data_IF_664718770214
#
_entry.id   IF_664718770214
#
_cell.length_a   1.000
_cell.length_b   1.000
_cell.length_c   1.000
_cell.angle_alpha   90.00
_cell.angle_beta   90.00
_cell.angle_gamma   90.00
#
_symmetry.space_group_name_H-M   'P 1'
#
loop_
_entity.id
_entity.type
_entity.pdbx_description
1 polymer ?
#
# COMPACT_ATOMS: atom_id res chain seq x y z
N UNK A 1 29.04 -8.91 -52.98
CA UNK A 1 30.21 -8.65 -51.98
C UNK A 1 30.04 -7.28 -51.65
N UNK A 2 29.19 -6.49 -50.67
CA UNK A 2 29.87 -5.82 -49.82
C UNK A 2 28.58 -5.28 -48.40
N UNK A 3 29.17 -5.73 -47.13
CA UNK A 3 28.25 -5.58 -46.15
C UNK A 3 28.65 -4.25 -45.65
N UNK A 4 27.21 -3.79 -45.28
CA UNK A 4 27.90 -2.30 -44.72
C UNK A 4 27.04 -2.38 -43.45
N UNK A 5 27.81 -2.71 -42.00
CA UNK A 5 27.88 -2.44 -40.53
C UNK A 5 28.37 -1.56 -39.95
N UNK A 6 28.19 -0.28 -39.74
CA UNK A 6 28.65 1.08 -38.88
C UNK A 6 27.18 1.92 -39.11
N UNK A 7 26.54 2.31 -38.11
CA UNK A 7 27.08 2.73 -36.32
C UNK A 7 25.78 2.20 -35.23
N UNK A 8 26.01 1.08 -34.51
CA UNK A 8 25.29 1.32 -33.38
C UNK A 8 25.70 1.17 -32.34
N UNK A 9 27.02 1.88 -32.28
CA UNK A 9 27.67 1.89 -30.77
C UNK A 9 28.09 3.25 -30.26
N UNK A 10 27.21 4.17 -29.37
CA UNK A 10 26.73 5.32 -29.25
C UNK A 10 26.20 5.61 -27.61
N UNK A 11 24.80 4.42 -27.96
CA UNK A 11 23.94 4.52 -26.81
C UNK A 11 24.33 3.34 -25.65
N UNK A 12 24.71 2.05 -25.91
CA UNK A 12 25.18 1.35 -24.83
C UNK A 12 26.20 1.43 -23.92
N UNK A 13 26.90 2.47 -24.58
CA UNK A 13 28.56 3.38 -23.50
C UNK A 13 27.67 3.85 -22.18
N UNK A 14 26.19 5.10 -22.65
CA UNK A 14 25.28 5.60 -22.05
C UNK A 14 24.96 4.86 -21.00
N UNK A 15 24.15 3.65 -21.22
CA UNK A 15 23.69 3.06 -20.24
C UNK A 15 24.71 2.23 -19.22
N UNK A 16 25.91 1.82 -19.75
CA UNK A 16 27.08 1.70 -18.57
C UNK A 16 27.85 2.48 -17.94
N UNK A 17 27.59 3.45 -18.13
CA UNK A 17 27.74 4.57 -16.97
C UNK A 17 26.81 5.40 -16.04
N UNK A 18 25.52 5.23 -16.63
CA UNK A 18 24.51 5.57 -15.42
C UNK A 18 24.25 3.92 -14.05
N UNK A 19 24.63 3.18 -14.74
CA UNK A 19 24.26 1.53 -13.68
C UNK A 19 26.05 2.04 -12.92
N UNK A 20 27.36 2.45 -13.12
CA UNK A 20 27.78 2.53 -12.40
C UNK A 20 28.04 3.89 -11.66
N UNK A 21 27.37 4.59 -11.78
CA UNK A 21 27.05 5.70 -10.77
C UNK A 21 25.96 5.64 -9.89
N UNK A 22 24.81 4.61 -10.20
CA UNK A 22 23.65 3.79 -9.04
C UNK A 22 24.74 3.29 -8.14
N UNK A 23 26.14 2.58 -8.14
CA UNK A 23 26.53 1.77 -7.81
C UNK A 23 27.02 2.41 -6.62
N UNK A 24 27.88 3.24 -6.96
CA UNK A 24 28.65 4.18 -6.29
C UNK A 24 27.98 4.81 -4.87
N UNK A 25 26.61 5.57 -5.55
CA UNK A 25 25.69 5.98 -4.99
C UNK A 25 25.31 5.23 -3.73
N UNK A 26 24.67 3.80 -3.81
CA UNK A 26 24.37 2.86 -2.74
C UNK A 26 25.61 2.46 -1.41
N UNK A 27 26.35 2.22 -2.15
CA UNK A 27 28.04 2.92 -1.18
C UNK A 27 27.97 3.20 0.04
N UNK A 28 27.58 4.58 -0.77
CA UNK A 28 28.09 5.82 0.22
C UNK A 28 26.75 5.98 1.24
N UNK A 29 25.75 5.33 0.90
CA UNK A 29 24.61 5.52 1.80
C UNK A 29 24.60 4.57 3.12
N UNK A 30 25.23 3.34 2.66
CA UNK A 30 25.81 2.79 3.81
C UNK A 30 26.45 2.86 4.58
N UNK A 31 27.69 3.83 4.24
CA UNK A 31 28.70 3.95 4.94
C UNK A 31 27.93 5.46 6.16
N UNK A 32 26.96 5.83 6.04
CA UNK A 32 26.28 7.19 7.00
C UNK A 32 25.84 6.52 8.19
N UNK A 33 25.12 5.19 7.57
CA UNK A 33 24.41 4.72 8.99
C UNK A 33 25.06 3.40 9.54
N UNK A 34 25.97 3.76 9.52
CA UNK A 34 27.03 2.78 10.83
C UNK A 34 27.98 3.27 11.70
N UNK A 35 27.36 4.82 12.34
CA UNK A 35 27.93 5.10 13.15
C UNK A 35 26.43 6.32 13.77
N UNK A 36 25.79 5.39 14.72
CA UNK A 36 24.61 5.64 15.22
C UNK A 36 24.52 4.96 16.53
N UNK A 37 25.44 4.05 17.15
CA UNK A 37 24.62 3.55 18.30
C UNK A 37 25.86 4.21 19.75
N UNK A 38 25.04 5.25 20.12
CA UNK A 38 25.26 5.55 21.84
C UNK A 38 24.38 5.41 22.68
N UNK A 39 24.07 4.90 23.65
CA UNK A 39 22.94 5.09 24.79
C UNK A 39 22.43 6.07 25.40
N UNK A 40 21.33 6.30 25.78
CA UNK A 40 20.88 7.29 26.74
C UNK A 40 19.35 6.96 27.80
N UNK A 41 19.48 6.13 28.70
CA UNK A 41 18.11 5.91 29.58
C UNK A 41 17.51 7.45 30.05
N UNK A 42 16.25 6.87 29.68
CA UNK A 42 15.66 8.17 30.87
C UNK A 42 13.95 7.28 31.27
N UNK A 43 14.09 6.81 32.42
CA UNK A 43 13.29 6.40 33.16
C UNK A 43 12.13 7.54 33.67
N UNK A 44 10.68 7.90 33.64
CA UNK A 44 10.25 8.53 34.66
C UNK A 44 8.61 7.75 34.65
N UNK A 45 8.61 7.35 35.91
CA UNK A 45 7.67 6.71 36.08
C UNK A 45 6.10 7.50 36.67
N UNK A 46 4.70 7.07 37.24
CA UNK A 46 3.51 7.75 37.35
C UNK A 46 3.04 8.21 36.61
N UNK A 47 1.13 8.04 36.57
CA UNK A 47 0.24 7.81 37.29
C UNK A 47 -0.85 7.41 36.56
N UNK A 48 -1.67 6.64 37.12
CA UNK A 48 -2.93 6.26 36.38
C UNK A 48 -4.18 7.23 36.50
N UNK A 49 -5.04 7.20 35.23
CA UNK A 49 -6.12 7.77 35.36
C UNK A 49 -7.08 7.12 35.13
N UNK A 50 -8.25 6.65 36.09
CA UNK A 50 -9.10 6.01 36.35
C UNK A 50 -10.27 6.87 35.98
N UNK A 51 -11.28 6.40 35.07
CA UNK A 51 -12.19 7.33 34.42
C UNK A 51 -13.46 5.74 34.31
N UNK A 52 -14.93 5.84 35.03
CA UNK A 52 -16.04 5.53 35.93
C UNK A 52 -16.61 4.86 34.58
N UNK A 53 -17.44 3.85 34.63
CA UNK A 53 -18.29 3.93 33.50
C UNK A 53 -19.52 4.45 33.53
N UNK A 54 -19.94 4.84 32.17
CA UNK A 54 -21.33 5.27 31.97
C UNK A 54 -22.69 3.51 31.53
N UNK A 55 -23.18 3.09 32.43
CA UNK A 55 -23.95 1.81 32.05
C UNK A 55 -25.04 3.21 31.18
N UNK A 56 -25.08 2.37 30.02
CA UNK A 56 -26.63 2.52 29.59
C UNK A 56 -27.22 1.11 28.68
N UNK A 57 -28.45 0.93 29.31
CA UNK A 57 -29.05 0.43 28.56
C UNK A 57 -29.02 -0.89 27.13
N UNK A 58 -29.02 -1.99 26.92
CA UNK A 58 -29.26 -3.01 26.36
C UNK A 58 -30.60 -2.73 25.31
N UNK A 59 -30.41 -2.97 24.09
CA UNK A 59 -31.26 -3.61 22.87
C UNK A 59 -30.73 -4.61 22.30
N UNK A 60 -31.47 -6.13 22.23
CA UNK A 60 -30.69 -7.14 21.54
C UNK A 60 -30.99 -6.87 20.28
N UNK A 61 -29.63 -6.57 19.61
CA UNK A 61 -30.09 -6.53 18.22
C UNK A 61 -29.17 -8.07 17.44
N UNK A 62 -29.78 -8.72 16.65
CA UNK A 62 -30.26 -9.96 15.99
C UNK A 62 -28.55 -9.99 15.53
N UNK A 63 -28.01 -11.10 15.87
CA UNK A 63 -26.84 -11.86 15.22
C UNK A 63 -26.66 -12.18 13.98
N UNK A 64 -26.95 -11.79 13.49
CA UNK A 64 -26.12 -11.97 11.30
C UNK A 64 -24.86 -12.98 11.69
N UNK A 65 -25.49 -14.07 11.44
CA UNK A 65 -24.08 -15.22 11.22
C UNK A 65 -23.66 -14.16 9.82
N UNK A 66 -22.52 -14.07 9.56
CA UNK A 66 -21.56 -14.00 8.04
C UNK A 66 -21.52 -15.35 7.26
N UNK A 67 -22.24 -15.40 6.85
CA UNK A 67 -21.72 -16.55 5.43
C UNK A 67 -20.74 -16.24 4.94
N UNK A 68 -20.03 -17.23 5.57
CA UNK A 68 -18.63 -16.96 4.61
C UNK A 68 -18.65 -16.90 3.36
N UNK A 69 -19.04 -15.67 2.57
CA UNK A 69 -18.89 -15.86 0.97
C UNK A 69 -17.41 -16.37 0.40
N UNK A 70 -17.25 -17.95 0.34
CA UNK A 70 -16.52 -18.23 -0.46
C UNK A 70 -16.43 -18.51 -2.01
N UNK A 71 -16.97 -17.37 -2.79
CA UNK A 71 -16.69 -17.42 -3.88
C UNK A 71 -14.86 -17.36 -4.44
N UNK A 72 -14.76 -18.58 -5.28
CA UNK A 72 -13.19 -18.93 -5.92
C UNK A 72 -13.84 -17.84 -7.08
N UNK A 73 -13.06 -16.78 -6.96
CA UNK A 73 -13.21 -16.18 -8.06
C UNK A 73 -12.12 -16.47 -8.94
N UNK A 74 -11.79 -16.41 -10.21
CA UNK A 74 -11.08 -16.47 -10.87
C UNK A 74 -10.19 -15.38 -10.90
N UNK A 75 -8.63 -15.49 -10.79
CA UNK A 75 -7.67 -14.38 -10.67
C UNK A 75 -7.93 -13.72 -12.08
N UNK A 76 -9.16 -13.06 -12.62
CA UNK A 76 -9.33 -12.16 -14.13
C UNK A 76 -8.07 -10.58 -13.87
N UNK A 77 -7.43 -10.20 -12.72
CA UNK A 77 -7.01 -9.03 -12.94
C UNK A 77 -7.83 -8.07 -12.30
N UNK A 78 -8.78 -8.15 -12.39
CA UNK A 78 -9.71 -7.19 -11.63
C UNK A 78 -9.31 -7.38 -9.99
N UNK A 79 -10.24 -6.51 -9.36
CA UNK A 79 -10.00 -5.99 -7.98
C UNK A 79 -11.29 -6.48 -7.14
N UNK A 80 -11.15 -7.03 -6.34
CA UNK A 80 -12.23 -8.22 -5.60
C UNK A 80 -12.89 -6.97 -5.37
N UNK A 81 -14.23 -7.28 -5.15
CA UNK A 81 -15.28 -6.82 -4.61
C UNK A 81 -15.42 -6.98 -3.29
N UNK A 82 -15.32 -6.43 -2.06
CA UNK A 82 -15.73 -7.00 -0.58
C UNK A 82 -16.11 -5.99 0.30
N UNK A 83 -16.59 -6.06 1.14
CA UNK A 83 -17.30 -4.82 2.06
C UNK A 83 -16.04 -4.22 3.08
N UNK A 84 -15.92 -3.26 2.91
CA UNK A 84 -15.01 -2.26 3.11
C UNK A 84 -15.32 -2.03 4.90
N UNK A 85 -16.87 -2.34 5.82
CA UNK A 85 -17.06 -2.53 6.81
C UNK A 85 -16.91 -0.61 7.80
N UNK A 86 -16.74 -0.72 8.81
CA UNK A 86 -16.24 0.61 8.70
C UNK A 86 -15.09 1.04 8.71
N UNK A 87 -15.29 2.70 8.17
CA UNK A 87 -14.25 3.58 7.06
C UNK A 87 -13.91 4.60 8.11
N UNK A 88 -12.89 5.21 7.89
CA UNK A 88 -12.46 6.45 8.59
C UNK A 88 -11.86 7.15 7.55
N UNK A 89 -12.25 8.59 7.68
CA UNK A 89 -11.48 9.05 6.55
C UNK A 89 -10.49 9.62 6.52
N UNK A 90 -9.50 9.47 5.09
CA UNK A 90 -8.19 9.75 4.83
C UNK A 90 -8.11 10.75 3.53
N UNK A 91 -7.11 11.84 3.77
CA UNK A 91 -7.05 12.73 3.10
C UNK A 91 -6.08 12.94 2.73
N UNK A 92 -4.98 13.15 1.47
CA UNK A 92 -3.96 13.66 0.97
C UNK A 92 -3.90 15.12 0.32
N UNK A 93 -3.18 15.57 0.83
CA UNK A 93 -3.50 17.38 0.93
C UNK A 93 -2.52 17.28 -0.35
N UNK A 94 -1.54 16.78 -0.75
CA UNK A 94 -1.06 17.05 -2.16
C UNK A 94 -1.26 16.23 -3.16
N UNK A 95 -2.48 15.75 -3.50
CA UNK A 95 -3.49 15.15 -4.91
C UNK A 95 -4.41 16.28 -4.53
N UNK A 96 -4.75 16.82 -3.44
CA UNK A 96 -6.11 17.29 -3.16
C UNK A 96 -7.25 16.26 -3.64
N UNK A 97 -7.09 15.23 -2.80
CA UNK A 97 -8.17 14.04 -3.01
C UNK A 97 -8.32 13.51 -1.37
N UNK A 98 -9.42 12.82 -1.40
CA UNK A 98 -9.75 12.37 -0.02
C UNK A 98 -10.70 11.45 -0.22
N UNK A 99 -10.76 9.96 0.64
CA UNK A 99 -11.61 9.07 0.56
C UNK A 99 -11.22 8.51 2.20
N UNK A 100 -12.35 7.25 1.97
CA UNK A 100 -12.66 6.35 2.99
C UNK A 100 -11.83 5.10 3.02
N UNK A 101 -10.82 4.93 4.00
CA UNK A 101 -9.97 3.81 4.38
C UNK A 101 -10.95 2.98 5.08
N UNK A 102 -10.97 1.59 4.83
CA UNK A 102 -11.19 1.00 5.89
C UNK A 102 -10.49 0.40 7.92
N UNK A 103 -11.44 0.26 8.32
CA UNK A 103 -10.76 0.63 9.30
C UNK A 103 -9.84 -1.12 9.61
N UNK A 104 -10.53 -2.62 9.05
CA UNK A 104 -10.12 -3.49 8.75
C UNK A 104 -8.66 -3.47 8.40
N UNK A 105 -7.81 -2.67 7.69
CA UNK A 105 -6.56 -2.47 7.88
C UNK A 105 -6.07 -2.22 8.91
N UNK A 106 -6.62 -1.97 10.06
CA UNK A 106 -5.85 -1.97 11.86
C UNK A 106 -5.42 -0.58 10.88
N UNK A 107 -4.03 -0.39 11.92
CA UNK A 107 -3.55 0.62 12.15
C UNK A 107 -2.82 1.59 10.92
N UNK A 108 -2.93 2.60 10.22
CA UNK A 108 -2.31 2.88 9.01
C UNK A 108 -1.48 3.78 9.08
N UNK A 109 -0.63 3.99 8.33
CA UNK A 109 0.56 4.80 8.06
C UNK A 109 0.85 5.01 6.49
N UNK A 110 1.04 6.50 6.17
CA UNK A 110 1.62 6.73 4.60
C UNK A 110 2.84 7.25 4.23
N UNK A 111 4.01 6.84 3.31
CA UNK A 111 4.26 7.70 2.85
C UNK A 111 4.92 7.83 1.07
N UNK A 112 4.59 9.00 0.80
CA UNK A 112 4.62 9.58 -0.29
C UNK A 112 5.94 9.40 -1.73
N UNK A 113 5.72 8.96 -2.12
CA UNK A 113 7.36 8.68 -3.23
C UNK A 113 6.61 8.81 -4.84
N UNK A 114 7.01 10.23 -5.56
CA UNK A 114 6.74 11.19 -6.66
C UNK A 114 4.43 10.70 -6.58
N UNK A 115 4.46 9.63 -7.55
CA UNK A 115 3.13 9.43 -7.94
C UNK A 115 2.41 8.70 -7.45
N UNK A 116 3.01 7.93 -6.39
CA UNK A 116 3.18 6.45 -5.65
C UNK A 116 3.06 7.10 -3.90
N UNK A 117 1.61 6.72 -3.65
CA UNK A 117 1.24 6.73 -1.64
C UNK A 117 1.31 4.94 -1.44
N UNK A 118 2.54 4.72 -0.94
CA UNK A 118 2.80 3.30 0.02
C UNK A 118 1.93 4.14 1.61
N UNK A 119 0.52 2.55 1.67
CA UNK A 119 0.03 2.60 2.59
C UNK A 119 0.30 1.41 3.78
N UNK A 120 1.12 1.38 4.63
CA UNK A 120 1.76 0.96 5.75
C UNK A 120 0.44 0.11 6.49
N UNK A 121 0.30 -1.00 6.31
CA UNK A 121 -0.88 -1.30 7.76
C UNK A 121 -0.22 -2.71 7.95
N UNK A 122 -1.22 -2.87 9.48
CA UNK A 122 -1.36 -4.14 9.78
C UNK A 122 -2.32 -5.40 9.61
N UNK A 123 -2.90 -5.49 8.63
CA UNK A 123 -3.69 -6.20 7.92
C UNK A 123 -2.50 -7.10 6.95
N UNK A 124 -1.66 -6.49 6.08
CA UNK A 124 -1.36 -7.31 5.10
C UNK A 124 0.41 -7.77 6.51
N UNK A 125 0.52 -7.40 7.16
CA UNK A 125 1.55 -8.01 7.98
C UNK A 125 0.87 -9.30 8.36
N UNK A 126 -0.31 -9.78 8.75
CA UNK A 126 -0.76 -11.09 9.15
C UNK A 126 -0.38 -12.48 8.14
N UNK A 127 -0.27 -11.79 6.81
CA UNK A 127 0.13 -12.85 5.86
C UNK A 127 0.70 -13.75 6.14
N UNK A 128 0.76 -15.12 5.85
CA UNK A 128 2.15 -15.87 6.26
C UNK A 128 3.60 -15.48 5.59
N UNK A 129 4.61 -16.32 5.98
CA UNK A 129 5.82 -15.47 5.99
C UNK A 129 6.19 -16.25 4.69
N UNK A 130 5.60 -17.16 4.25
CA UNK A 130 6.19 -17.37 2.71
C UNK A 130 5.37 -16.20 1.84
N UNK A 131 4.22 -15.23 1.99
CA UNK A 131 3.89 -13.97 1.41
C UNK A 131 4.23 -13.13 2.11
N UNK A 132 5.73 -13.00 2.38
CA UNK A 132 6.59 -11.67 2.96
C UNK A 132 6.65 -10.68 1.84
N UNK A 133 6.40 -10.64 0.73
CA UNK A 133 6.92 -9.53 -0.13
C UNK A 133 5.36 -8.99 -0.72
N UNK A 134 4.29 -9.46 -0.26
CA UNK A 134 2.94 -9.44 -0.12
C UNK A 134 2.29 -8.56 1.51
N UNK A 135 3.33 -8.48 2.19
CA UNK A 135 3.01 -8.23 3.51
C UNK A 135 3.10 -6.62 2.98
N UNK A 136 4.09 -5.82 2.47
CA UNK A 136 4.15 -4.77 1.94
C UNK A 136 4.02 -4.42 0.55
N UNK A 137 4.28 -2.76 0.43
CA UNK A 137 4.06 -2.67 -1.30
C UNK A 137 2.44 -2.30 -1.73
N UNK A 138 1.93 -2.25 -0.61
CA UNK A 138 0.13 -1.66 -0.99
C UNK A 138 0.40 -0.52 -0.64
N UNK A 139 -0.78 0.42 -1.84
CA UNK A 139 -0.67 1.73 -1.84
C UNK A 139 -1.58 2.12 -2.77
N UNK A 140 -1.76 3.52 -3.29
CA UNK A 140 -2.17 4.03 -4.36
C UNK A 140 -1.24 4.91 -5.38
N UNK A 141 -1.50 4.85 -6.57
CA UNK A 141 -0.55 5.35 -7.44
C UNK A 141 -1.58 6.72 -8.16
N UNK A 142 -1.03 7.91 -8.97
CA UNK A 142 -1.50 8.91 -9.81
C UNK A 142 -0.62 8.95 -11.42
N UNK A 143 -1.21 9.15 -12.04
CA UNK A 143 -1.27 9.46 -13.37
C UNK A 143 -2.08 10.26 -14.09
N UNK A 144 -1.41 11.21 -14.73
CA UNK A 144 -2.42 12.25 -15.69
C UNK A 144 -2.75 11.20 -16.78
N UNK A 145 -2.53 10.06 -17.36
CA UNK A 145 -3.21 9.48 -18.39
C UNK A 145 -3.45 8.34 -17.53
N UNK A 146 -4.58 7.47 -18.04
CA UNK A 146 -5.30 6.43 -18.23
C UNK A 146 -4.62 4.92 -18.59
N UNK A 147 -3.39 4.26 -17.48
CA UNK A 147 -2.56 3.38 -18.09
C UNK A 147 -2.89 2.07 -17.35
N UNK A 148 -3.72 2.03 -17.03
CA UNK A 148 -3.83 0.38 -16.05
C UNK A 148 -5.43 0.37 -16.23
N UNK A 149 -6.08 -1.23 -15.87
CA UNK A 149 -7.18 -1.93 -16.20
C UNK A 149 -7.99 -1.35 -15.18
N UNK A 150 -7.67 -1.15 -13.78
CA UNK A 150 -8.59 -1.09 -12.74
C UNK A 150 -8.09 0.71 -12.10
N UNK A 151 -8.21 1.64 -12.82
CA UNK A 151 -7.99 3.20 -12.24
C UNK A 151 -9.36 4.22 -12.25
N UNK A 152 -9.35 4.79 -11.53
CA UNK A 152 -10.58 5.95 -11.12
C UNK A 152 -10.19 7.32 -11.21
N UNK A 153 -10.86 8.01 -12.46
CA UNK A 153 -10.60 9.49 -12.55
C UNK A 153 -11.11 10.30 -11.60
N UNK A 154 -10.18 10.53 -10.70
CA UNK A 154 -11.06 12.16 -10.33
C UNK A 154 -10.06 13.19 -10.31
N UNK A 155 -10.97 14.50 -10.73
CA UNK A 155 -10.72 15.24 -11.32
C UNK A 155 -9.81 15.50 -12.62
N UNK A 156 -8.68 16.24 -12.24
CA UNK A 156 -7.97 15.56 -13.97
C UNK A 156 -7.16 14.48 -13.71
N UNK A 157 -6.94 13.69 -12.54
CA UNK A 157 -6.06 12.63 -12.88
C UNK A 157 -6.57 11.34 -12.65
N UNK A 158 -5.84 10.20 -12.45
CA UNK A 158 -6.03 8.78 -12.72
C UNK A 158 -5.75 8.12 -11.13
N UNK A 159 -6.74 7.45 -10.98
CA UNK A 159 -5.86 6.94 -9.82
C UNK A 159 -6.01 5.31 -9.95
N UNK A 160 -4.72 4.36 -9.17
CA UNK A 160 -5.06 2.84 -9.11
C UNK A 160 -4.17 2.57 -7.87
N UNK A 161 -4.60 0.98 -7.69
CA UNK A 161 -4.34 0.15 -6.41
C UNK A 161 -2.99 -0.28 -6.54
N UNK A 162 -1.87 0.35 -6.00
CA UNK A 162 -0.28 -0.48 -6.44
C UNK A 162 -0.82 -1.84 -5.47
N UNK A 163 -0.59 -2.73 -6.34
CA UNK A 163 -0.16 -4.20 -5.36
C UNK A 163 1.34 -4.59 -5.66
N UNK A 164 1.41 -5.50 -4.31
CA UNK A 164 2.97 -5.98 -4.49
C UNK A 164 2.99 -7.33 -5.98
N UNK A 165 4.29 -7.26 -6.46
CA UNK A 165 4.44 -7.96 -7.40
C UNK A 165 3.90 -9.60 -7.44
N UNK A 166 4.17 -10.29 -6.14
CA UNK A 166 3.83 -11.55 -6.04
C UNK A 166 2.78 -11.74 -5.14
N UNK A 167 1.68 -12.67 -5.53
CA UNK A 167 0.29 -13.20 -5.13
C UNK A 167 0.96 -14.13 -3.75
N UNK A 168 -0.49 -13.76 -2.92
CA UNK A 168 -0.06 -14.89 -1.83
C UNK A 168 -0.82 -15.57 -2.20
N UNK A 169 -0.27 -17.08 -2.77
CA UNK A 169 -1.03 -18.84 -2.56
C UNK A 169 -1.71 -19.01 -1.36
N UNK A 170 -0.48 -19.21 -0.61
CA UNK A 170 -1.44 -20.06 0.47
C UNK A 170 -2.07 -19.13 0.84
N UNK A 171 -2.29 -18.05 1.42
CA UNK A 171 -3.86 -17.49 1.77
C UNK A 171 -4.09 -16.39 1.23
N UNK A 172 -5.08 -16.98 -0.11
CA UNK A 172 -5.39 -15.67 -1.31
C UNK A 172 -6.77 -15.17 -1.03
N UNK A 173 -7.54 -15.93 0.09
CA UNK A 173 -8.47 -15.15 0.65
C UNK A 173 -8.05 -13.83 1.10
N UNK A 174 -6.94 -14.04 2.03
CA UNK A 174 -6.65 -12.70 3.23
C UNK A 174 -5.75 -11.62 2.03
N UNK A 175 -5.35 -11.99 0.80
CA UNK A 175 -4.89 -11.46 0.57
C UNK A 175 -5.91 -10.55 -0.63
N UNK A 176 -6.78 -11.00 -0.90
CA UNK A 176 -8.10 -10.68 -2.13
C UNK A 176 -9.00 -9.83 -1.38
N UNK A 177 -9.07 -10.38 -0.19
CA UNK A 177 -9.59 -8.80 0.87
C UNK A 177 -8.86 -7.89 1.32
N UNK A 178 -7.35 -8.11 1.31
CA UNK A 178 -6.83 -6.88 1.37
C UNK A 178 -6.66 -5.95 0.02
N UNK A 179 -6.46 -6.80 -1.02
CA UNK A 179 -6.51 -5.91 -2.50
C UNK A 179 -7.93 -5.60 -2.83
N UNK A 180 -8.74 -6.15 -2.32
CA UNK A 180 -10.60 -5.55 -2.19
C UNK A 180 -10.51 -4.12 -1.46
N UNK A 181 -9.90 -4.33 0.09
CA UNK A 181 -10.18 -2.79 1.16
C UNK A 181 -9.47 -2.11 0.13
N UNK A 182 -8.04 -1.83 -0.26
CA UNK A 182 -8.02 -0.92 -1.34
C UNK A 182 -8.40 -0.50 -2.59
N UNK A 183 -8.95 -1.37 -3.17
CA UNK A 183 -10.26 -0.87 -4.07
C UNK A 183 -11.23 -0.02 -3.27
N UNK A 184 -11.63 -0.54 -2.14
CA UNK A 184 -12.67 0.13 -2.03
C UNK A 184 -12.74 1.58 -1.64
N UNK A 185 -10.84 1.53 -0.90
CA UNK A 185 -10.77 3.36 -0.77
C UNK A 185 -10.19 3.55 -1.96
N UNK A 186 -9.88 3.01 -3.14
CA UNK A 186 -9.67 4.11 -4.31
C UNK A 186 -11.09 4.39 -5.73
N UNK A 187 -11.94 3.49 -5.15
CA UNK A 187 -13.61 3.90 -5.24
C UNK A 187 -14.29 4.95 -4.44
N UNK A 188 -14.06 5.15 -3.53
CA UNK A 188 -14.43 6.07 -2.35
C UNK A 188 -13.41 7.60 -2.77
N UNK A 189 -12.20 7.56 -3.45
CA UNK A 189 -11.32 9.08 -3.76
C UNK A 189 -12.76 9.98 -4.28
N UNK A 190 -12.38 11.44 -3.75
CA UNK A 190 -12.99 12.36 -3.96
C UNK A 190 -12.23 13.23 -4.08
N UNK A 191 -12.51 14.79 -5.10
CA UNK A 191 -11.36 15.96 -4.68
C UNK A 191 -11.88 16.60 -3.53
N UNK A 192 -10.98 17.31 -2.85
CA UNK A 192 -10.96 17.98 -1.98
C UNK A 192 -11.09 19.03 -2.02
#
# INVERSE_FOLDING_TARGET
>A
MKSNREQLIPWIVVSAIAVVAIIIALVFVSSINATSNDAGEQTNDATPSTSKPVQGNTKPSTASTPTPSETDEPDTGEIPVVDPGATSELGFAGWNVTGQLSTKLGATSFTVNGDVMNLDSELPRTLPASCATAQSGWGISRSESKTATNTMKVGDAYFGVVKPAESCSENKALFNEIWGLYGAYLKSLKAS
#
